data_IF_013876747425
#
_entry.id   IF_013876747425
#
_cell.length_a   1.000
_cell.length_b   1.000
_cell.length_c   1.000
_cell.angle_alpha   90.00
_cell.angle_beta   90.00
_cell.angle_gamma   90.00
#
_symmetry.space_group_name_H-M   'P 1'
#
loop_
_entity.id
_entity.type
_entity.pdbx_description
1 polymer ?
#
# COMPACT_ATOMS: atom_id res chain seq x y z
N UNK A 1 -11.65 -1.10 -19.07
CA UNK A 1 -11.99 -0.26 -17.99
C UNK A 1 -11.30 1.18 -18.25
N UNK A 2 -11.32 2.37 -17.46
CA UNK A 2 -10.78 3.47 -17.86
C UNK A 2 -9.45 3.15 -16.81
N UNK A 3 -7.82 3.56 -17.23
CA UNK A 3 -7.08 3.37 -16.16
C UNK A 3 -7.02 4.80 -15.60
N UNK A 4 -6.42 4.96 -14.04
CA UNK A 4 -5.95 5.70 -13.33
C UNK A 4 -5.11 5.81 -12.99
N UNK A 5 -4.25 7.12 -12.44
CA UNK A 5 -3.02 7.17 -11.97
C UNK A 5 -2.92 6.88 -10.93
N UNK A 6 -2.55 6.21 -9.75
CA UNK A 6 -2.26 6.33 -8.41
C UNK A 6 -0.52 7.08 -7.96
N UNK A 7 -1.01 8.14 -7.42
CA UNK A 7 -0.02 8.92 -6.83
C UNK A 7 -0.65 9.69 -5.76
N UNK A 8 0.37 9.96 -4.57
CA UNK A 8 0.29 10.56 -3.21
C UNK A 8 -0.31 9.63 -2.72
N UNK A 9 -0.71 8.02 -2.85
CA UNK A 9 -1.50 7.30 -2.06
C UNK A 9 -0.29 6.14 -1.28
N UNK A 10 -0.28 5.52 -0.36
CA UNK A 10 0.79 5.10 0.45
C UNK A 10 -0.30 3.76 1.53
N UNK A 11 0.29 2.60 1.28
CA UNK A 11 -0.15 1.28 2.14
C UNK A 11 0.22 1.70 4.39
N UNK A 12 -0.60 1.93 4.96
CA UNK A 12 0.48 2.08 5.91
C UNK A 12 -0.32 0.70 7.19
N UNK A 13 0.61 0.66 8.38
CA UNK A 13 0.00 0.25 9.36
C UNK A 13 -0.74 1.05 10.35
N UNK A 14 -2.01 0.41 10.73
CA UNK A 14 -2.99 0.97 11.11
C UNK A 14 -3.68 -0.39 12.65
N UNK A 15 -4.61 0.31 12.94
CA UNK A 15 -5.49 -0.90 13.88
C UNK A 15 -6.20 -2.07 13.19
N UNK A 16 -6.22 -3.04 13.75
CA UNK A 16 -7.17 -4.41 13.64
C UNK A 16 -8.49 -4.44 13.07
N UNK A 17 -8.98 -2.95 13.92
CA UNK A 17 -10.33 -2.19 13.87
C UNK A 17 -10.63 -0.93 12.68
N UNK A 18 -11.41 -0.51 12.86
CA UNK A 18 -11.88 0.65 11.56
C UNK A 18 -11.05 1.47 12.47
N UNK A 19 -9.81 2.39 11.96
CA UNK A 19 -8.80 3.00 12.14
C UNK A 19 -9.77 4.85 12.41
N UNK A 20 -9.36 5.68 12.67
CA UNK A 20 -9.83 7.27 12.73
C UNK A 20 -9.60 7.52 11.37
N UNK A 21 -10.44 8.58 10.78
CA UNK A 21 -10.40 9.43 9.39
C UNK A 21 -9.01 9.69 8.93
N UNK A 22 -8.39 9.90 10.02
CA UNK A 22 -6.56 10.79 9.70
C UNK A 22 -5.66 9.99 10.22
N UNK A 23 -5.01 10.07 9.76
CA UNK A 23 -3.08 9.49 10.24
C UNK A 23 -2.74 10.13 11.63
N UNK A 24 -3.06 11.71 11.82
CA UNK A 24 -2.81 12.68 12.50
C UNK A 24 -3.71 12.04 13.73
N UNK A 25 -4.21 11.23 13.69
CA UNK A 25 -5.43 11.10 15.19
C UNK A 25 -5.00 9.56 15.57
N UNK A 26 -4.38 9.04 14.86
CA UNK A 26 -3.89 7.73 14.76
C UNK A 26 -3.05 7.45 16.27
N UNK A 27 -3.25 6.25 17.25
CA UNK A 27 -2.60 6.04 18.06
C UNK A 27 -2.32 5.00 18.13
N UNK A 28 -3.07 3.06 17.61
CA UNK A 28 -2.53 1.99 17.58
C UNK A 28 -2.25 1.79 16.45
N UNK A 29 -1.56 1.06 16.08
CA UNK A 29 -1.27 0.70 14.85
C UNK A 29 -0.69 -0.81 15.48
N UNK A 30 -1.08 -1.60 14.49
CA UNK A 30 -0.41 -3.24 14.00
C UNK A 30 0.89 -3.12 13.40
N UNK A 31 2.01 -3.45 14.41
CA UNK A 31 3.23 -3.53 13.81
C UNK A 31 3.52 -4.47 13.09
N UNK A 32 4.22 -4.48 11.43
CA UNK A 32 4.85 -5.78 10.84
C UNK A 32 6.42 -5.19 10.72
N UNK A 33 7.07 -6.68 10.84
CA UNK A 33 8.13 -6.50 10.47
C UNK A 33 8.29 -6.70 8.74
N UNK A 34 9.36 -5.38 8.04
CA UNK A 34 9.32 -5.49 6.56
C UNK A 34 9.42 -6.64 5.79
N UNK A 35 10.31 -8.06 6.55
CA UNK A 35 10.13 -9.22 6.04
C UNK A 35 8.88 -9.95 5.68
N UNK A 36 7.84 -9.77 6.41
CA UNK A 36 6.40 -10.39 6.49
C UNK A 36 6.01 -9.88 5.26
N UNK A 37 5.81 -8.46 5.33
CA UNK A 37 5.11 -7.52 4.72
C UNK A 37 5.58 -7.61 3.27
N UNK A 38 7.03 -7.80 2.61
CA UNK A 38 7.77 -8.11 1.64
C UNK A 38 7.43 -9.64 0.82
N UNK A 39 7.54 -10.80 1.47
CA UNK A 39 7.10 -12.13 1.48
C UNK A 39 5.47 -11.90 1.34
N UNK A 40 4.54 -11.37 1.86
CA UNK A 40 3.40 -11.53 1.76
C UNK A 40 2.51 -10.50 -0.09
N UNK A 41 3.50 -9.47 -0.28
CA UNK A 41 3.81 -9.24 -1.22
C UNK A 41 4.02 -9.22 -2.34
N UNK A 42 5.28 -10.24 -2.42
CA UNK A 42 5.72 -11.49 -3.22
C UNK A 42 5.14 -12.60 -3.75
N UNK A 43 3.96 -12.82 -2.85
CA UNK A 43 3.13 -14.05 -3.13
C UNK A 43 1.72 -13.98 -3.69
N UNK A 44 2.13 -12.09 -3.53
CA UNK A 44 0.42 -11.76 -4.76
C UNK A 44 1.06 -11.85 -6.54
N UNK A 45 0.00 -12.50 -7.26
CA UNK A 45 0.30 -12.45 -8.48
C UNK A 45 0.70 -11.37 -9.57
N UNK A 46 1.50 -11.51 -10.02
CA UNK A 46 2.29 -10.16 -10.97
C UNK A 46 2.97 -8.84 -9.63
N UNK A 47 3.39 -9.89 -8.71
CA UNK A 47 4.29 -8.61 -8.05
C UNK A 47 5.65 -9.59 -8.06
N UNK A 48 6.53 -8.63 -8.63
CA UNK A 48 7.92 -8.80 -8.32
C UNK A 48 9.08 -7.71 -8.43
N UNK A 49 10.07 -7.94 -7.55
CA UNK A 49 11.37 -7.46 -7.02
C UNK A 49 11.82 -6.51 -8.48
N UNK A 50 12.06 -5.50 -8.36
CA UNK A 50 12.64 -4.37 -9.63
C UNK A 50 14.04 -3.83 -8.46
N UNK A 51 14.67 -4.38 -7.96
CA UNK A 51 15.70 -3.90 -7.10
C UNK A 51 16.95 -4.78 -6.94
N UNK A 52 18.24 -4.43 -6.87
CA UNK A 52 19.52 -4.85 -7.23
C UNK A 52 19.07 -6.44 -6.34
N UNK A 53 19.97 -7.34 -6.23
CA UNK A 53 19.91 -8.72 -5.21
C UNK A 53 20.01 -8.46 -4.20
N UNK A 54 20.68 -7.82 -3.65
CA UNK A 54 20.70 -7.39 -1.58
C UNK A 54 20.22 -5.48 -1.47
N UNK A 55 19.12 -5.35 -1.50
CA UNK A 55 18.62 -4.33 -1.02
C UNK A 55 18.98 -3.94 0.42
N UNK A 56 18.77 -2.74 0.94
CA UNK A 56 18.32 -2.50 2.48
C UNK A 56 17.13 -2.48 2.34
N UNK A 57 16.37 -2.64 3.41
CA UNK A 57 15.01 -2.40 3.46
C UNK A 57 14.17 -1.37 3.05
N UNK A 58 14.89 0.13 3.01
CA UNK A 58 15.17 1.50 2.50
C UNK A 58 14.75 1.25 1.11
N UNK A 59 15.57 1.06 0.22
CA UNK A 59 15.75 0.37 -0.85
C UNK A 59 14.94 -0.58 -1.91
N UNK A 60 14.40 -1.30 -0.49
CA UNK A 60 12.90 -2.23 -1.35
C UNK A 60 12.19 -1.74 -1.98
N UNK A 61 11.93 -2.21 -2.99
CA UNK A 61 11.04 -2.03 -4.35
C UNK A 61 10.44 -3.02 -5.32
N UNK A 62 9.22 -3.35 -5.20
CA UNK A 62 8.40 -4.16 -6.21
C UNK A 62 7.56 -3.20 -7.03
N UNK A 63 7.38 -3.92 -8.18
CA UNK A 63 6.26 -4.03 -9.06
C UNK A 63 5.54 -4.71 -9.13
N UNK A 64 3.69 -4.36 -8.84
CA UNK A 64 3.02 -5.28 -9.84
C UNK A 64 2.66 -4.60 -11.02
N UNK A 65 2.40 -5.87 -11.88
CA UNK A 65 1.53 -5.46 -13.54
C UNK A 65 0.60 -6.52 -13.80
N UNK A 66 -0.46 -5.70 -13.86
CA UNK A 66 -1.55 -6.78 -14.25
C UNK A 66 -1.64 -6.41 -15.59
N UNK A 67 -3.02 -6.54 -16.31
CA UNK A 67 -2.99 -6.98 -18.15
C UNK A 67 -3.22 -5.47 -18.74
N UNK A 68 -3.48 -4.60 -17.95
CA UNK A 68 -3.92 -2.53 -18.47
C UNK A 68 -2.81 -1.91 -18.03
N UNK A 69 -1.93 -2.32 -17.00
CA UNK A 69 -1.11 -1.44 -16.12
C UNK A 69 0.22 -2.24 -15.29
N UNK A 70 0.69 -1.27 -14.11
CA UNK A 70 1.28 -1.57 -12.75
C UNK A 70 1.34 -0.66 -11.77
N UNK A 71 1.75 -0.83 -10.43
CA UNK A 71 1.92 -0.24 -9.37
C UNK A 71 3.42 -0.54 -8.90
N UNK A 72 4.17 -0.03 -9.04
CA UNK A 72 5.81 0.64 -7.94
C UNK A 72 5.24 0.45 -6.75
N UNK A 73 5.92 -0.30 -5.82
CA UNK A 73 5.16 -0.25 -4.24
C UNK A 73 6.92 -0.37 -4.04
N UNK A 74 7.36 0.49 -2.70
CA UNK A 74 8.13 0.82 -2.14
C UNK A 74 8.28 1.16 -0.09
N UNK A 75 9.25 0.59 -0.10
CA UNK A 75 8.75 0.78 1.25
C UNK A 75 9.55 2.02 2.25
N UNK A 76 8.68 1.94 3.45
CA UNK A 76 8.95 3.07 4.30
C UNK A 76 9.10 2.39 5.56
N UNK A 77 9.86 2.88 6.52
CA UNK A 77 10.70 2.33 7.80
C UNK A 77 10.30 2.71 9.32
N UNK A 78 9.72 2.39 10.04
CA UNK A 78 9.97 3.22 11.10
C UNK A 78 11.38 2.51 11.95
N UNK A 79 11.96 4.07 12.48
CA UNK A 79 13.46 4.05 12.91
C UNK A 79 13.17 3.27 14.21
N UNK A 80 12.97 2.45 14.53
CA UNK A 80 12.96 1.26 15.90
C UNK A 80 13.15 -0.02 15.83
N UNK A 81 13.64 -0.83 17.05
CA UNK A 81 14.17 -1.66 16.83
C UNK A 81 13.67 -2.68 17.73
N UNK A 82 13.09 -3.90 17.27
CA UNK A 82 13.50 -4.07 15.75
C UNK A 82 12.59 -3.54 14.74
N UNK A 83 13.91 -3.38 13.42
CA UNK A 83 12.73 -2.30 12.21
C UNK A 83 11.46 -2.81 12.24
N UNK A 84 10.75 -1.96 11.65
CA UNK A 84 9.21 -2.67 11.35
C UNK A 84 8.78 -1.45 10.35
N UNK A 85 7.64 -2.32 9.87
CA UNK A 85 7.33 -1.75 8.01
C UNK A 85 6.73 -0.32 8.52
N UNK A 86 7.18 1.05 7.91
CA UNK A 86 6.35 2.10 8.17
C UNK A 86 5.63 2.31 7.22
N UNK A 87 4.93 1.91 5.73
CA UNK A 87 3.91 2.02 5.04
C UNK A 87 5.09 1.68 3.83
N UNK A 88 3.93 1.91 2.44
CA UNK A 88 4.64 1.38 1.13
C UNK A 88 3.94 2.54 0.09
N UNK A 89 4.78 3.74 -0.30
CA UNK A 89 4.14 4.08 -0.91
C UNK A 89 3.79 3.14 -2.31
N UNK A 90 2.86 4.24 -2.97
CA UNK A 90 1.87 3.55 -4.31
C UNK A 90 2.10 4.52 -5.56
N UNK A 91 2.90 3.93 -6.35
CA UNK A 91 2.53 4.64 -7.77
C UNK A 91 2.76 3.74 -8.85
N UNK A 92 1.68 4.57 -9.94
CA UNK A 92 1.70 3.66 -11.17
C UNK A 92 0.52 3.99 -11.84
N UNK A 93 -0.13 3.33 -12.65
CA UNK A 93 -1.02 3.59 -13.67
C UNK A 93 -1.84 2.13 -14.12
N UNK A 94 -2.80 1.73 -13.11
CA UNK A 94 -3.91 0.98 -13.51
C UNK A 94 -5.08 1.07 -13.56
N UNK A 95 -5.85 -0.29 -13.43
CA UNK A 95 -7.07 -0.55 -13.37
C UNK A 95 -7.46 -0.07 -12.10
N UNK A 96 -8.89 0.81 -11.68
CA UNK A 96 -8.95 0.73 -9.87
C UNK A 96 -8.94 -0.41 -9.49
N UNK A 97 -9.99 -1.32 -9.59
CA UNK A 97 -10.37 -2.45 -9.23
C UNK A 97 -8.95 -3.15 -9.32
N UNK A 98 -8.22 -3.70 -10.43
CA UNK A 98 -7.00 -4.24 -9.79
C UNK A 98 -6.22 -3.68 -8.68
N UNK A 99 -5.84 -2.21 -8.61
CA UNK A 99 -5.39 -1.39 -7.32
C UNK A 99 -6.57 -1.85 -5.68
N UNK A 100 -7.72 -1.91 -5.92
CA UNK A 100 -8.52 -2.24 -4.95
C UNK A 100 -8.49 -3.84 -4.39
N UNK A 101 -8.18 -4.80 -5.40
CA UNK A 101 -8.33 -6.21 -5.14
C UNK A 101 -7.10 -6.34 -4.42
N UNK A 102 -5.56 -5.85 -4.80
CA UNK A 102 -4.30 -6.01 -4.71
C UNK A 102 -4.15 -5.76 -3.05
N UNK A 103 -4.94 -4.34 -2.54
CA UNK A 103 -5.29 -3.77 -1.21
C UNK A 103 -5.53 -4.98 -0.63
N UNK A 104 -6.92 -5.63 -1.07
CA UNK A 104 -7.84 -6.38 0.06
C UNK A 104 -7.02 -7.54 0.01
N UNK A 105 -6.17 -8.28 -0.97
CA UNK A 105 -5.23 -9.67 -0.93
C UNK A 105 -4.29 -9.74 0.28
N UNK A 106 -3.66 -8.20 0.01
CA UNK A 106 -2.82 -7.98 1.34
C UNK A 106 -3.05 -7.89 2.79
N UNK A 107 -4.53 -7.03 2.66
CA UNK A 107 -5.62 -7.03 4.35
C UNK A 107 -5.96 -8.33 4.26
N UNK A 108 -5.97 -9.15 3.72
CA UNK A 108 -6.43 -10.37 3.88
C UNK A 108 -5.45 -11.35 4.67
N UNK A 109 -4.38 -11.17 4.35
CA UNK A 109 -3.32 -11.40 5.49
C UNK A 109 -2.73 -10.87 6.77
N UNK A 110 -2.51 -9.29 6.22
CA UNK A 110 -1.88 -8.08 6.98
C UNK A 110 -3.15 -7.36 7.30
N UNK A 111 -4.20 -7.86 8.10
CA UNK A 111 -5.57 -7.18 8.58
C UNK A 111 -5.52 -5.90 8.94
N UNK A 112 -3.92 -5.49 9.60
CA UNK A 112 -3.61 -3.98 10.07
C UNK A 112 -3.53 -3.24 8.98
N UNK A 113 -3.49 -3.58 7.45
CA UNK A 113 -2.90 -2.85 6.71
C UNK A 113 -3.91 -1.65 5.98
N UNK A 114 -3.79 -0.56 6.30
CA UNK A 114 -4.88 0.65 5.10
C UNK A 114 -3.93 1.54 4.40
N UNK A 115 -5.24 2.05 3.43
CA UNK A 115 -4.40 2.92 2.70
C UNK A 115 -4.44 4.33 3.08
N UNK A 116 -3.65 5.52 3.29
CA UNK A 116 -3.89 6.79 2.92
C UNK A 116 -3.45 7.86 2.29
N UNK A 117 -3.83 8.69 1.97
CA UNK A 117 -3.30 9.88 0.76
C UNK A 117 -2.91 10.97 1.24
N UNK A 118 -2.61 11.56 0.77
CA UNK A 118 -1.27 12.71 0.64
C UNK A 118 -2.53 13.97 1.58
N UNK A 119 -3.32 13.98 1.91
CA UNK A 119 -4.30 14.32 2.88
C UNK A 119 -4.18 13.82 3.91
N UNK A 120 -3.72 12.78 4.26
CA UNK A 120 -3.56 11.76 5.94
C UNK A 120 -4.62 11.40 5.88
N UNK A 121 -5.83 11.58 5.00
CA UNK A 121 -7.19 10.60 5.48
C UNK A 121 -6.80 9.09 5.10
N UNK A 122 -7.33 8.23 6.32
CA UNK A 122 -7.32 6.73 5.91
C UNK A 122 -8.57 6.08 5.02
N UNK A 123 -8.04 5.32 4.57
CA UNK A 123 -9.36 4.40 3.77
C UNK A 123 -9.30 2.83 3.51
N UNK A 124 -10.40 2.10 3.89
CA UNK A 124 -10.59 1.01 3.92
C UNK A 124 -10.11 1.03 1.80
N UNK A 125 -10.09 -0.55 1.04
CA UNK A 125 -9.97 -0.70 -0.12
C UNK A 125 -10.98 -0.29 -0.80
N UNK A 126 -12.39 -0.39 0.11
CA UNK A 126 -14.13 0.28 -0.36
C UNK A 126 -13.76 1.87 -0.59
N UNK A 127 -13.47 2.56 0.69
CA UNK A 127 -13.26 4.05 0.83
C UNK A 127 -12.14 4.80 -0.80
N UNK A 128 -11.09 4.08 -0.79
CA UNK A 128 -10.18 4.17 -1.53
C UNK A 128 -10.71 4.39 -2.86
N UNK A 129 -11.54 3.01 -3.64
CA UNK A 129 -12.23 3.49 -4.66
C UNK A 129 -12.89 4.67 -4.95
N UNK A 130 -13.97 4.83 -3.81
CA UNK A 130 -14.39 6.37 -4.27
C UNK A 130 -13.68 7.51 -4.29
N UNK A 131 -12.57 6.97 -3.66
CA UNK A 131 -11.80 8.60 -3.14
C UNK A 131 -11.05 8.71 -4.53
N UNK A 132 -10.42 7.77 -5.43
CA UNK A 132 -10.24 8.21 -6.31
C UNK A 132 -10.69 8.85 -7.77
N UNK A 133 -11.94 8.51 -7.62
CA UNK A 133 -12.63 8.77 -8.77
C UNK A 133 -13.34 9.84 -8.53
N UNK A 134 -13.26 10.66 -7.41
CA UNK A 134 -13.71 11.96 -7.00
C UNK A 134 -12.33 12.82 -8.21
N UNK A 135 -10.89 12.12 -7.93
CA UNK A 135 -10.20 13.06 -8.37
C UNK A 135 -9.75 13.64 -10.00
N UNK A 136 -10.28 12.15 -10.58
CA UNK A 136 -10.41 12.07 -12.10
C UNK A 136 -11.78 12.88 -12.48
N UNK A 137 -12.46 13.32 -11.74
CA UNK A 137 -13.90 13.93 -12.70
C UNK A 137 -13.61 15.13 -13.02
N UNK A 138 -12.13 16.26 -12.75
CA UNK A 138 -12.41 17.53 -13.09
C UNK A 138 -12.15 17.69 -14.64
#
# INVERSE_FOLDING_TARGET
>A
MALVEIVDWSLIPGPLRDPPPSSGTLEDIETYAPERVAETLLALPGVALIHSADPSWWDWRARWTGPSGWLDIGFTLFDVEPVAWGGSALEGVCELEDAVALVRALRAKLPGVWLHNGACEIHSPESFAGSVAVRGGG
#
